data_IF_991702670672
#
_entry.id   IF_991702670672
#
_cell.length_a   1.000
_cell.length_b   1.000
_cell.length_c   1.000
_cell.angle_alpha   90.00
_cell.angle_beta   90.00
_cell.angle_gamma   90.00
#
_symmetry.space_group_name_H-M   'P 1'
#
loop_
_entity.id
_entity.type
_entity.pdbx_description
1 polymer ?
#
# COMPACT_ATOMS: atom_id res chain seq x y z
N UNK A 1 3.58 -0.54 22.55
CA UNK A 1 5.42 -1.09 22.86
C UNK A 1 5.61 0.56 22.45
N UNK A 2 6.01 1.23 20.92
CA UNK A 2 6.76 2.17 20.82
C UNK A 2 6.57 3.56 22.03
N UNK A 3 5.39 3.76 22.28
CA UNK A 3 4.75 4.96 23.14
C UNK A 3 5.28 4.50 24.90
N UNK A 4 5.15 3.15 25.09
CA UNK A 4 5.59 2.60 26.80
C UNK A 4 6.54 2.69 26.59
N UNK A 5 7.69 2.31 25.90
CA UNK A 5 8.98 1.84 25.92
C UNK A 5 9.89 3.43 25.71
N UNK A 6 9.24 4.59 24.50
CA UNK A 6 9.88 5.69 24.11
C UNK A 6 10.72 5.65 23.29
N UNK A 7 10.18 4.13 22.08
CA UNK A 7 11.31 3.84 21.15
C UNK A 7 11.33 5.03 19.96
N UNK A 8 10.46 5.79 20.07
CA UNK A 8 10.43 7.06 19.21
C UNK A 8 11.06 8.51 19.67
N UNK A 9 11.91 8.15 20.73
CA UNK A 9 12.58 9.79 21.04
C UNK A 9 13.63 9.96 20.22
N UNK A 10 13.60 11.37 19.77
CA UNK A 10 14.40 11.96 18.96
C UNK A 10 14.43 11.67 17.15
N UNK A 11 13.05 11.07 17.14
CA UNK A 11 12.85 11.01 15.97
C UNK A 11 11.33 11.83 15.58
N UNK A 12 11.62 11.65 14.04
CA UNK A 12 10.22 12.66 13.48
C UNK A 12 9.01 12.33 13.71
N UNK A 13 8.05 12.71 14.01
CA UNK A 13 6.50 12.41 13.97
C UNK A 13 6.16 11.21 12.63
N UNK A 14 5.74 10.27 12.64
CA UNK A 14 5.01 9.40 11.92
C UNK A 14 4.58 9.71 11.36
N UNK A 15 4.07 9.35 9.79
CA UNK A 15 3.15 9.72 8.79
C UNK A 15 2.31 8.32 8.25
N UNK A 16 1.05 8.74 7.94
CA UNK A 16 0.36 7.63 7.88
C UNK A 16 -0.30 7.61 6.37
N UNK A 17 -0.61 6.36 5.93
CA UNK A 17 -1.41 6.21 4.87
C UNK A 17 -2.68 5.45 5.16
N UNK A 18 -3.73 5.41 4.14
CA UNK A 18 -4.99 4.43 4.30
C UNK A 18 -4.54 3.54 2.36
N UNK A 19 -4.16 2.37 2.57
CA UNK A 19 -4.50 1.26 1.55
C UNK A 19 -5.93 0.70 1.29
N UNK A 20 -6.63 0.36 0.33
CA UNK A 20 -7.33 -0.29 -0.21
C UNK A 20 -7.00 -0.96 -1.20
N UNK A 21 -7.46 -2.28 -1.22
CA UNK A 21 -6.95 -3.53 -1.91
C UNK A 21 -8.61 -4.16 -1.96
N UNK A 22 -8.40 -4.52 -3.66
CA UNK A 22 -9.35 -5.63 -4.45
C UNK A 22 -8.75 -6.77 -5.19
N UNK A 23 -9.64 -7.51 -5.04
CA UNK A 23 -9.23 -8.58 -5.57
C UNK A 23 -10.72 -9.17 -6.62
N UNK A 24 -9.82 -9.33 -7.73
CA UNK A 24 -10.81 -9.01 -8.82
C UNK A 24 -10.36 -10.59 -10.03
N UNK A 25 -11.22 -11.56 -10.31
CA UNK A 25 -11.28 -12.46 -11.03
C UNK A 25 -11.69 -11.42 -12.70
N UNK A 26 -10.53 -11.55 -13.26
CA UNK A 26 -10.35 -11.60 -14.73
C UNK A 26 -11.10 -12.08 -16.14
N UNK A 27 -11.12 -12.03 -16.82
CA UNK A 27 -11.39 -12.86 -18.17
C UNK A 27 -9.73 -13.35 -18.67
N UNK A 28 -9.78 -14.45 -19.54
CA UNK A 28 -8.26 -14.58 -19.67
C UNK A 28 -8.18 -13.81 -20.61
N UNK A 29 -8.38 -13.36 -21.52
CA UNK A 29 -7.38 -12.59 -22.72
C UNK A 29 -6.80 -11.01 -22.23
N UNK A 30 -7.00 -10.75 -20.95
CA UNK A 30 -6.89 -9.18 -20.06
C UNK A 30 -6.06 -9.96 -18.76
N UNK A 31 -5.26 -11.36 -18.80
CA UNK A 31 -4.59 -11.61 -17.48
C UNK A 31 -3.37 -11.93 -18.14
N UNK A 32 -2.13 -11.55 -17.49
CA UNK A 32 -0.81 -11.86 -17.62
C UNK A 32 -0.07 -12.52 -16.30
N UNK A 33 -0.17 -14.05 -15.77
CA UNK A 33 0.57 -14.05 -14.67
C UNK A 33 1.76 -13.91 -14.73
N UNK A 34 1.99 -13.13 -13.52
CA UNK A 34 3.33 -12.42 -12.82
C UNK A 34 3.65 -10.99 -12.97
N UNK A 35 2.52 -10.74 -14.20
CA UNK A 35 2.78 -9.00 -14.26
C UNK A 35 2.82 -8.42 -12.71
N UNK A 36 3.39 -7.24 -13.04
CA UNK A 36 3.55 -6.35 -11.26
C UNK A 36 3.46 -5.09 -12.34
N UNK A 37 2.60 -3.89 -11.82
CA UNK A 37 2.20 -2.43 -12.31
C UNK A 37 2.06 -2.11 -10.94
N UNK A 38 3.01 -0.73 -11.30
CA UNK A 38 2.53 0.44 -9.73
C UNK A 38 2.73 1.59 -10.44
N UNK A 39 2.00 2.41 -10.26
CA UNK A 39 1.50 3.52 -11.04
C UNK A 39 1.95 4.78 -9.35
N UNK A 40 1.92 6.17 -9.83
CA UNK A 40 2.02 6.78 -9.20
C UNK A 40 1.42 8.08 -9.92
N UNK A 41 0.42 9.85 -9.09
CA UNK A 41 0.20 10.88 -9.89
C UNK A 41 -1.28 9.98 -10.07
N UNK A 42 -2.31 10.72 -10.82
CA UNK A 42 -3.17 10.36 -11.37
C UNK A 42 -3.97 9.53 -10.77
N UNK A 43 -5.21 9.66 -10.23
CA UNK A 43 -5.96 10.37 -10.29
C UNK A 43 -5.71 11.66 -9.12
N UNK A 44 -4.56 11.60 -8.30
CA UNK A 44 -4.08 12.11 -7.37
C UNK A 44 -3.36 13.81 -7.93
N UNK A 45 -3.42 14.58 -7.29
CA UNK A 45 -2.59 15.77 -7.78
C UNK A 45 -0.82 16.10 -7.14
N UNK A 46 -0.23 16.95 -7.47
CA UNK A 46 0.94 16.52 -7.24
C UNK A 46 1.82 16.86 -6.24
N UNK A 47 0.41 17.39 -5.21
CA UNK A 47 0.71 17.87 -3.58
C UNK A 47 0.22 16.68 -2.68
N UNK A 48 -0.77 15.84 -3.74
CA UNK A 48 -0.98 14.50 -2.47
C UNK A 48 -0.21 13.46 -2.57
N UNK A 49 0.22 12.52 -1.67
CA UNK A 49 0.98 11.59 -1.87
C UNK A 49 0.07 10.38 -1.79
N UNK A 50 0.34 9.40 -2.51
CA UNK A 50 0.07 8.33 -3.11
C UNK A 50 0.95 7.48 -4.15
N UNK A 51 -0.22 6.64 -4.79
CA UNK A 51 -0.17 5.80 -5.58
C UNK A 51 -0.68 4.30 -6.00
N UNK A 52 -0.52 3.23 -7.02
CA UNK A 52 -1.19 2.11 -6.99
C UNK A 52 -0.44 0.53 -7.09
N UNK A 53 -1.09 -0.24 -7.34
CA UNK A 53 -0.34 -1.76 -7.53
C UNK A 53 -1.10 -2.36 -8.12
N UNK A 54 -0.90 -3.39 -8.95
CA UNK A 54 -1.59 -4.16 -9.86
C UNK A 54 -0.62 -5.33 -9.64
N UNK A 55 -1.54 -6.35 -9.76
CA UNK A 55 -0.16 -7.67 -9.60
C UNK A 55 -1.70 -8.95 -10.27
N UNK A 56 -0.97 -9.03 -11.22
CA UNK A 56 -1.45 -10.53 -12.01
C UNK A 56 -0.86 -12.03 -11.00
N UNK A 57 -1.99 -12.44 -10.89
CA UNK A 57 -1.68 -13.74 -9.74
C UNK A 57 -2.20 -15.02 -10.93
N UNK A 58 -2.05 -16.23 -10.13
CA UNK A 58 -2.49 -17.04 -10.73
C UNK A 58 -3.97 -17.26 -10.47
N UNK A 59 -4.36 -17.93 -11.47
CA UNK A 59 -6.20 -18.38 -11.03
C UNK A 59 -6.83 -16.98 -11.65
N UNK A 60 -6.18 -16.34 -12.73
CA UNK A 60 -6.77 -15.20 -13.26
C UNK A 60 -7.15 -13.71 -12.63
N UNK A 61 -6.64 -14.24 -10.97
CA UNK A 61 -6.58 -13.00 -10.51
C UNK A 61 -5.59 -11.76 -10.04
N UNK A 62 -6.41 -10.52 -10.13
CA UNK A 62 -5.89 -9.47 -10.29
C UNK A 62 -5.99 -9.12 -8.77
N UNK A 63 -4.78 -8.59 -8.07
CA UNK A 63 -4.72 -7.61 -6.97
C UNK A 63 -4.33 -6.49 -7.37
N UNK A 64 -5.49 -5.51 -6.91
CA UNK A 64 -5.88 -4.02 -7.43
C UNK A 64 -5.76 -3.43 -6.06
N UNK A 65 -4.85 -2.35 -5.58
CA UNK A 65 -4.36 -0.99 -4.59
C UNK A 65 -3.98 -0.10 -5.18
N UNK A 66 -4.53 0.70 -3.79
CA UNK A 66 -4.56 2.24 -4.03
C UNK A 66 -4.44 2.56 -2.77
N UNK A 67 -3.08 3.47 -2.57
CA UNK A 67 -2.92 3.85 -1.13
C UNK A 67 -2.48 5.42 -1.25
N UNK A 68 -3.26 6.03 -0.35
CA UNK A 68 -2.73 7.72 -0.10
C UNK A 68 -2.76 7.87 1.20
N UNK A 69 -1.55 8.93 1.18
CA UNK A 69 -1.22 9.74 2.81
C UNK A 69 -2.46 10.52 2.98
N UNK A 70 -2.16 10.11 4.70
CA UNK A 70 -3.17 10.92 5.00
C UNK A 70 -3.18 12.52 5.53
N UNK A 71 -2.04 13.22 5.25
CA UNK A 71 -1.54 14.35 5.26
C UNK A 71 -2.01 15.24 4.34
N UNK A 72 -3.00 14.69 3.15
CA UNK A 72 -3.82 15.33 2.20
C UNK A 72 -4.15 16.54 2.57
N UNK A 73 -3.96 18.00 1.59
CA UNK A 73 -4.51 19.22 2.35
C UNK A 73 -5.87 19.33 1.88
N UNK A 74 -6.48 18.72 0.92
CA UNK A 74 -7.82 19.14 0.28
C UNK A 74 -8.95 18.12 1.23
N UNK A 75 -9.46 19.39 2.17
CA UNK A 75 -10.42 18.27 2.76
C UNK A 75 -12.00 17.37 2.47
N UNK A 76 -12.14 18.21 1.17
CA UNK A 76 -12.85 16.99 0.21
C UNK A 76 -12.24 16.02 -0.45
N UNK A 77 -11.09 15.80 -0.36
CA UNK A 77 -10.82 14.30 -0.79
C UNK A 77 -11.36 13.16 0.08
N UNK A 78 -11.69 11.93 -0.99
CA UNK A 78 -12.01 11.15 -0.30
C UNK A 78 -11.27 9.79 -1.04
N UNK A 79 -10.34 9.06 0.21
CA UNK A 79 -9.31 8.05 -0.34
C UNK A 79 -10.26 7.14 -1.37
N UNK A 80 -11.23 7.11 -0.88
CA UNK A 80 -12.07 5.63 -1.78
C UNK A 80 -12.52 6.14 -2.99
N UNK A 81 -12.76 7.48 -3.22
CA UNK A 81 -13.72 7.97 -4.62
C UNK A 81 -12.05 7.92 -5.15
N UNK A 82 -11.64 8.19 -4.57
CA UNK A 82 -9.53 8.22 -5.59
C UNK A 82 -9.35 7.27 -6.16
N UNK A 83 -9.32 5.98 -5.26
CA UNK A 83 -9.40 4.05 -5.81
C UNK A 83 -10.45 4.57 -6.56
N UNK A 84 -11.84 4.53 -6.11
CA UNK A 84 -12.92 4.66 -7.33
C UNK A 84 -12.68 5.14 -9.12
N UNK A 85 -12.09 6.39 -8.83
CA UNK A 85 -11.69 7.24 -10.22
C UNK A 85 -10.21 6.16 -10.52
N UNK A 86 -9.06 6.18 -10.21
CA UNK A 86 -8.35 5.41 -10.12
C UNK A 86 -8.68 4.14 -11.35
N UNK A 87 -10.04 3.40 -11.15
CA UNK A 87 -10.21 2.01 -11.72
C UNK A 87 -10.85 2.60 -13.22
N UNK A 88 -11.15 3.52 -13.02
CA UNK A 88 -11.65 4.52 -14.48
C UNK A 88 -10.51 4.65 -15.89
N UNK A 89 -9.58 4.57 -15.21
CA UNK A 89 -8.35 5.12 -16.31
C UNK A 89 -8.55 4.09 -17.29
N UNK A 90 -7.95 4.33 -18.72
CA UNK A 90 -8.14 3.16 -19.64
C UNK A 90 -7.39 1.91 -19.59
N UNK A 91 -6.33 2.14 -19.25
CA UNK A 91 -5.59 1.48 -19.19
C UNK A 91 -5.39 0.46 -17.68
N UNK A 92 -6.26 0.82 -16.97
CA UNK A 92 -6.75 -0.36 -15.94
C UNK A 92 -8.18 -0.33 -15.95
N UNK A 93 -9.30 0.29 -16.67
CA UNK A 93 -10.75 -0.06 -17.28
C UNK A 93 -10.96 -1.43 -17.88
N UNK A 94 -9.77 -1.37 -18.89
CA UNK A 94 -9.61 -2.66 -19.78
C UNK A 94 -9.40 -3.87 -19.31
N UNK A 95 -8.43 -3.38 -18.16
CA UNK A 95 -8.09 -5.42 -17.69
C UNK A 95 -8.88 -5.83 -16.81
N UNK A 96 -9.60 -5.18 -16.17
CA UNK A 96 -10.92 -5.36 -15.25
C UNK A 96 -12.23 -5.71 -15.76
N UNK A 97 -12.43 -4.91 -17.10
CA UNK A 97 -13.32 -4.98 -17.56
C UNK A 97 -14.49 -6.00 -17.89
N UNK A 98 -15.55 -6.43 -17.16
CA UNK A 98 -16.19 -7.81 -17.46
C UNK A 98 -15.73 -8.49 -16.30
N UNK A 99 -14.56 -8.03 -15.33
CA UNK A 99 -14.22 -8.93 -13.94
C UNK A 99 -15.72 -8.96 -13.36
N UNK A 100 -14.64 -9.81 -12.35
CA UNK A 100 -16.07 -10.35 -11.12
C UNK A 100 -15.02 -9.13 -9.65
N UNK A 101 -15.21 -8.47 -8.96
CA UNK A 101 -14.45 -8.34 -7.88
C UNK A 101 -15.05 -9.36 -6.52
N UNK A 102 -14.29 -10.42 -6.20
CA UNK A 102 -14.26 -11.22 -5.66
C UNK A 102 -13.83 -10.83 -3.73
N UNK A 103 -12.90 -10.00 -3.58
CA UNK A 103 -12.66 -9.72 -1.95
C UNK A 103 -12.01 -7.83 -2.10
N UNK A 104 -12.31 -7.43 -1.03
CA UNK A 104 -11.84 -5.85 -0.72
C UNK A 104 -11.87 -5.70 0.70
N UNK A 105 -10.76 -5.07 0.73
CA UNK A 105 -10.18 -4.43 2.39
C UNK A 105 -9.62 -3.06 1.79
N UNK A 106 -9.68 -2.27 3.30
CA UNK A 106 -8.44 -1.27 3.68
C UNK A 106 -7.94 -1.40 4.98
N UNK A 107 -6.43 -0.69 5.03
CA UNK A 107 -5.85 -0.77 6.19
C UNK A 107 -4.86 0.31 6.18
N UNK A 108 -4.95 1.50 7.18
CA UNK A 108 -4.02 2.17 7.71
C UNK A 108 -2.13 1.64 7.52
N UNK A 109 -1.45 2.53 6.86
CA UNK A 109 -0.32 1.67 7.02
C UNK A 109 0.37 2.82 7.46
N UNK A 110 1.70 2.64 7.94
CA UNK A 110 3.51 3.68 8.39
C UNK A 110 3.87 4.00 6.90
N UNK A 111 3.83 5.65 6.76
CA UNK A 111 4.73 6.06 5.66
C UNK A 111 5.86 6.56 6.44
N UNK A 112 6.62 7.01 7.59
CA UNK A 112 7.00 8.13 7.61
C UNK A 112 8.81 7.89 7.70
N UNK A 113 8.67 6.71 6.72
CA UNK A 113 10.45 6.33 6.13
C UNK A 113 11.38 6.36 7.62
N UNK A 114 12.72 6.46 6.67
CA UNK A 114 13.89 6.49 8.24
C UNK A 114 13.99 7.21 9.22
N UNK A 115 13.47 8.43 8.73
CA UNK A 115 13.03 9.49 9.65
C UNK A 115 12.57 9.24 11.34
N UNK A 116 11.53 8.96 10.72
CA UNK A 116 10.70 8.01 11.66
C UNK A 116 10.51 6.97 12.39
N UNK A 117 11.65 5.87 11.89
CA UNK A 117 11.69 4.65 12.15
C UNK A 117 12.46 4.56 13.94
N UNK A 118 11.71 4.23 14.98
CA UNK A 118 11.61 3.67 16.00
C UNK A 118 12.65 2.56 16.56
N UNK A 119 13.63 3.16 18.05
CA UNK A 119 14.17 2.21 18.20
C UNK A 119 13.68 0.75 17.72
N UNK A 120 14.03 -0.45 16.88
CA UNK A 120 13.65 -1.52 16.24
C UNK A 120 13.80 -2.80 17.98
N UNK A 121 14.38 -2.19 18.32
CA UNK A 121 14.78 -3.62 19.34
C UNK A 121 15.14 -2.76 20.64
N UNK A 122 14.82 -3.78 21.90
CA UNK A 122 14.31 -3.35 23.26
C UNK A 122 14.98 -4.84 24.17
N UNK A 123 15.18 -4.91 25.11
CA UNK A 123 15.39 -6.41 26.21
C UNK A 123 14.13 -6.88 25.96
N UNK A 124 14.24 -8.43 25.75
CA UNK A 124 13.43 -8.84 25.67
C UNK A 124 12.04 -8.49 24.02
N UNK A 125 12.40 -7.52 23.05
CA UNK A 125 11.33 -7.40 22.05
C UNK A 125 11.94 -6.59 20.65
N UNK A 126 11.38 -7.36 19.59
CA UNK A 126 12.04 -6.52 18.28
C UNK A 126 10.93 -6.10 17.70
N UNK A 127 10.97 -4.71 16.82
CA UNK A 127 10.14 -4.32 15.94
C UNK A 127 10.55 -5.00 14.87
N UNK A 128 9.52 -5.48 13.98
CA UNK A 128 9.97 -5.57 12.56
C UNK A 128 8.83 -5.30 11.72
N UNK A 129 8.72 -5.75 10.25
CA UNK A 129 7.58 -5.06 9.72
C UNK A 129 7.45 -3.75 9.84
N UNK A 130 5.79 -4.06 8.24
CA UNK A 130 5.17 -2.72 8.68
C UNK A 130 5.06 -1.64 8.87
N UNK A 131 4.34 -2.28 10.51
CA UNK A 131 4.14 -1.38 11.94
C UNK A 131 4.86 -0.71 12.48
N UNK A 132 6.28 -1.67 11.94
CA UNK A 132 7.65 -0.81 12.69
C UNK A 132 7.86 0.23 12.01
N UNK A 133 7.38 0.80 10.85
CA UNK A 133 7.55 1.70 9.84
C UNK A 133 8.92 1.36 9.06
N UNK A 134 9.38 0.10 8.60
CA UNK A 134 9.83 -0.14 7.29
C UNK A 134 9.98 0.15 6.29
N UNK A 135 8.16 0.54 5.71
CA UNK A 135 7.94 0.31 4.52
C UNK A 135 9.12 1.57 3.99
N UNK A 136 9.23 1.21 2.53
CA UNK A 136 10.09 2.47 1.70
C UNK A 136 10.04 2.42 0.55
N UNK A 137 9.13 2.91 -0.10
CA UNK A 137 8.66 3.75 -1.71
C UNK A 137 9.47 3.28 -2.46
N UNK A 138 10.72 3.48 -2.63
CA UNK A 138 11.63 3.16 -4.07
C UNK A 138 12.03 1.86 -3.81
N UNK A 139 11.90 1.17 -2.94
CA UNK A 139 12.13 -0.10 -3.10
C UNK A 139 10.83 -0.78 -2.32
N UNK A 140 9.66 -0.92 -2.71
CA UNK A 140 8.43 -1.72 -3.15
C UNK A 140 8.61 -2.51 -3.91
N UNK A 141 10.20 -3.73 -3.17
CA UNK A 141 10.02 -5.03 -3.92
C UNK A 141 8.78 -6.06 -3.40
N UNK A 142 7.85 -6.61 -3.98
CA UNK A 142 6.77 -7.45 -3.40
C UNK A 142 7.74 -8.79 -2.70
N UNK A 143 8.51 -9.52 -2.78
CA UNK A 143 9.86 -10.24 -2.28
C UNK A 143 10.68 -9.95 -0.75
N UNK A 144 11.04 -8.54 -0.96
CA UNK A 144 11.28 -7.65 0.42
C UNK A 144 10.05 -7.55 1.43
N UNK A 145 8.45 -7.46 0.69
CA UNK A 145 7.67 -7.38 2.08
C UNK A 145 7.64 -9.11 2.43
N UNK A 146 7.83 -10.28 2.13
CA UNK A 146 7.48 -11.21 2.20
C UNK A 146 8.82 -11.63 3.24
N UNK A 147 9.98 -11.17 2.95
CA UNK A 147 11.23 -11.83 4.13
C UNK A 147 11.26 -10.61 5.65
N UNK A 148 10.28 -9.84 5.75
CA UNK A 148 10.46 -9.07 6.42
C UNK A 148 8.87 -9.47 7.36
N UNK A 149 8.03 -10.37 6.88
CA UNK A 149 6.60 -10.49 7.62
C UNK A 149 7.08 -11.71 8.07
N UNK A 150 7.88 -12.77 7.78
CA UNK A 150 8.30 -13.98 8.50
C UNK A 150 9.26 -13.89 9.92
N UNK A 151 9.65 -13.04 10.40
CA UNK A 151 10.31 -12.88 11.69
C UNK A 151 9.77 -12.54 13.18
N UNK A 152 8.71 -12.63 13.12
CA UNK A 152 8.23 -12.76 14.35
C UNK A 152 7.64 -13.97 14.87
N UNK A 153 8.38 -14.32 15.51
CA UNK A 153 8.44 -15.29 16.76
C UNK A 153 8.03 -14.57 18.05
#
# INVERSE_FOLDING_TARGET
>A
MIEKFDLSKGKDPQQYGIGFKEIWEIEDKNHEEGMVMHTAGWPLDNNTYGGSFMYHAENKQVFLGYVIGLDYKNPHLSPFDEFQRFKTHPSIKSIIENGKRISYGARALIEGGLQSLPKMFMPGALLVGCDAGTLNMPKINPQLKLGFTFLAL
#
